data_IF_584898341695
#
_entry.id   IF_584898341695
#
_cell.length_a   1.000
_cell.length_b   1.000
_cell.length_c   1.000
_cell.angle_alpha   90.00
_cell.angle_beta   90.00
_cell.angle_gamma   90.00
#
_symmetry.space_group_name_H-M   'P 1'
#
loop_
_entity.id
_entity.type
_entity.pdbx_description
1 polymer ?
#
# COMPACT_ATOMS: atom_id res chain seq x y z
N UNK A 1 -42.40 31.57 31.02
CA UNK A 1 -42.31 32.24 29.40
C UNK A 1 -40.71 32.03 29.64
N UNK A 2 -39.95 31.02 29.52
CA UNK A 2 -39.00 30.72 29.48
C UNK A 2 -37.94 30.31 28.21
N UNK A 3 -37.56 30.98 27.07
CA UNK A 3 -37.36 30.34 25.99
C UNK A 3 -35.64 29.93 26.17
N UNK A 4 -35.05 28.63 25.98
CA UNK A 4 -34.10 28.34 26.02
C UNK A 4 -33.31 28.30 24.67
N UNK A 5 -32.32 29.63 25.00
CA UNK A 5 -31.76 29.93 23.41
C UNK A 5 -30.62 28.62 23.25
N UNK A 6 -30.71 27.67 22.35
CA UNK A 6 -29.38 26.66 21.76
C UNK A 6 -28.77 27.17 20.92
N UNK A 7 -27.48 27.15 20.99
CA UNK A 7 -26.30 27.82 20.19
C UNK A 7 -26.42 26.97 19.16
N UNK A 8 -26.34 27.27 17.57
CA UNK A 8 -26.33 26.47 16.52
C UNK A 8 -24.38 25.79 16.45
N UNK A 9 -24.57 24.25 16.13
CA UNK A 9 -23.23 23.31 16.60
C UNK A 9 -22.10 23.99 15.21
N UNK A 10 -21.44 24.33 15.11
CA UNK A 10 -20.01 24.56 14.50
C UNK A 10 -19.40 23.68 13.77
N UNK A 11 -19.87 23.27 12.19
CA UNK A 11 -19.47 22.26 11.56
C UNK A 11 -18.62 22.63 10.73
N UNK A 12 -17.22 22.52 11.01
CA UNK A 12 -16.20 21.70 9.38
C UNK A 12 -14.90 21.57 10.37
N UNK A 13 -14.32 21.08 9.64
CA UNK A 13 -14.18 20.45 8.16
C UNK A 13 -14.19 19.45 7.18
N UNK A 14 -15.36 19.42 6.31
CA UNK A 14 -14.89 18.82 5.29
C UNK A 14 -14.12 18.90 4.26
N UNK A 15 -13.37 19.49 4.18
CA UNK A 15 -12.68 19.80 2.86
C UNK A 15 -10.81 19.20 3.14
N UNK A 16 -10.88 18.22 4.05
CA UNK A 16 -9.28 17.96 4.26
C UNK A 16 -9.78 16.40 4.16
N UNK A 17 -10.76 15.88 4.24
CA UNK A 17 -11.12 14.47 4.16
C UNK A 17 -11.26 14.39 2.39
N UNK A 18 -11.69 15.38 1.72
CA UNK A 18 -11.78 15.23 0.27
C UNK A 18 -10.57 15.72 -0.40
N UNK A 19 -9.55 15.91 0.13
CA UNK A 19 -8.29 16.58 -0.74
C UNK A 19 -7.42 14.95 -0.36
N UNK A 20 -7.85 14.26 0.81
CA UNK A 20 -6.88 13.14 0.81
C UNK A 20 -7.53 11.73 -0.11
N UNK A 21 -8.86 11.82 -0.23
CA UNK A 21 -9.70 11.19 -1.10
C UNK A 21 -9.16 11.31 -2.26
N UNK A 22 -9.11 12.61 -2.91
CA UNK A 22 -8.63 13.05 -4.27
C UNK A 22 -7.35 12.75 -4.97
N UNK A 23 -6.16 12.81 -3.60
CA UNK A 23 -4.51 12.33 -3.70
C UNK A 23 -4.81 10.92 -3.91
N UNK A 24 -5.20 10.39 -3.21
CA UNK A 24 -5.56 8.41 -3.20
C UNK A 24 -6.12 8.14 -4.83
N UNK A 25 -7.04 8.94 -5.29
CA UNK A 25 -7.73 8.67 -6.74
C UNK A 25 -6.56 8.81 -7.59
N UNK A 26 -5.99 10.24 -7.61
CA UNK A 26 -4.78 10.30 -8.60
C UNK A 26 -3.38 9.44 -8.07
N UNK A 27 -3.28 9.21 -7.48
CA UNK A 27 -2.00 7.66 -7.06
C UNK A 27 -2.31 6.51 -7.84
N UNK A 28 -4.26 5.94 -7.40
CA UNK A 28 -4.07 4.98 -7.99
C UNK A 28 -4.78 4.79 -9.54
N UNK A 29 -4.90 5.70 -9.84
CA UNK A 29 -4.89 6.01 -11.60
C UNK A 29 -3.42 6.03 -12.20
N UNK A 30 -2.56 6.59 -11.27
CA UNK A 30 -1.03 6.80 -11.71
C UNK A 30 -0.73 5.32 -11.88
N UNK A 31 -0.67 4.37 -10.62
CA UNK A 31 -0.65 3.09 -10.44
C UNK A 31 -1.28 2.00 -12.09
N UNK A 32 -2.16 2.33 -12.19
CA UNK A 32 -3.26 1.87 -13.05
C UNK A 32 -2.47 1.53 -14.07
N UNK A 33 -2.31 2.97 -14.99
CA UNK A 33 -1.76 3.67 -16.16
C UNK A 33 -0.17 2.87 -16.48
N UNK A 34 0.67 3.02 -15.25
CA UNK A 34 2.13 2.46 -15.35
C UNK A 34 2.12 0.92 -15.12
N UNK A 35 1.35 0.04 -14.55
CA UNK A 35 1.12 -1.19 -14.64
C UNK A 35 0.51 -2.14 -15.89
N UNK A 36 -0.07 -0.85 -17.30
CA UNK A 36 -0.08 -1.33 -18.44
C UNK A 36 0.60 -0.86 -19.35
N UNK A 37 1.66 0.32 -19.40
CA UNK A 37 1.80 0.98 -20.36
C UNK A 37 3.42 1.21 -20.29
N UNK A 38 3.98 2.00 -20.98
CA UNK A 38 5.34 2.04 -21.31
C UNK A 38 5.32 3.38 -20.64
N UNK A 39 6.65 4.14 -19.76
CA UNK A 39 6.39 5.45 -19.33
C UNK A 39 5.99 6.27 -20.41
N UNK A 40 6.38 6.72 -21.62
CA UNK A 40 6.93 7.42 -22.50
C UNK A 40 5.27 8.10 -23.23
N UNK A 41 4.15 7.14 -22.38
CA UNK A 41 2.83 7.10 -23.15
C UNK A 41 1.92 7.82 -22.05
N UNK A 42 2.37 7.80 -20.54
CA UNK A 42 1.74 7.80 -19.56
C UNK A 42 2.06 9.89 -19.34
N UNK A 43 0.52 10.30 -20.13
CA UNK A 43 0.71 11.73 -19.72
C UNK A 43 -0.31 12.12 -18.22
N UNK A 44 0.02 13.01 -17.81
CA UNK A 44 -0.53 13.73 -16.51
C UNK A 44 -2.26 14.30 -16.82
N UNK A 45 -2.75 14.25 -18.48
CA UNK A 45 -3.66 14.43 -18.91
C UNK A 45 -4.69 12.44 -18.50
N UNK A 46 -3.60 11.69 -19.00
CA UNK A 46 -4.82 10.29 -18.76
C UNK A 46 -4.55 10.42 -17.48
N UNK A 47 -3.87 10.39 -16.68
CA UNK A 47 -4.11 10.22 -15.16
C UNK A 47 -5.34 11.16 -14.59
N UNK A 48 -5.44 12.03 -14.94
CA UNK A 48 -6.66 13.43 -14.74
C UNK A 48 -8.15 12.23 -15.25
N UNK A 49 -8.18 11.90 -16.33
CA UNK A 49 -9.05 11.65 -17.01
C UNK A 49 -9.61 10.20 -16.21
N UNK A 50 -8.82 9.28 -15.75
CA UNK A 50 -8.75 8.19 -14.93
C UNK A 50 -9.17 8.41 -13.87
N UNK A 51 -8.56 9.49 -13.08
CA UNK A 51 -8.63 10.12 -11.49
C UNK A 51 -9.99 10.65 -11.20
N UNK A 52 -10.94 10.67 -12.54
CA UNK A 52 -11.96 12.18 -12.46
C UNK A 52 -11.25 13.87 -12.34
N UNK A 53 -10.03 14.13 -12.39
CA UNK A 53 -9.98 14.74 -11.79
C UNK A 53 -9.76 15.60 -13.28
N UNK A 54 -9.08 17.51 -12.70
CA UNK A 54 -8.55 18.07 -13.71
C UNK A 54 -6.96 18.18 -13.50
N UNK A 55 -6.78 17.91 -15.02
CA UNK A 55 -4.45 17.81 -14.63
C UNK A 55 -4.14 19.24 -14.14
N UNK A 56 -4.58 20.28 -13.94
CA UNK A 56 -4.00 21.62 -12.78
C UNK A 56 -4.45 21.30 -11.49
N UNK A 57 -5.47 20.20 -11.03
CA UNK A 57 -5.52 19.88 -9.51
C UNK A 57 -4.23 18.59 -9.38
N UNK A 58 -4.12 17.84 -10.12
CA UNK A 58 -2.99 17.18 -9.75
C UNK A 58 -1.10 17.65 -9.78
N UNK A 59 -1.02 18.80 -10.80
CA UNK A 59 -0.15 19.66 -10.60
C UNK A 59 -0.29 20.41 -9.43
N UNK A 60 -1.67 21.03 -8.80
CA UNK A 60 -1.39 21.43 -7.22
C UNK A 60 -1.21 20.59 -6.22
N UNK A 61 -1.67 19.46 -6.58
CA UNK A 61 -0.86 18.33 -4.87
C UNK A 61 0.29 17.76 -5.38
N UNK A 62 0.64 17.72 -6.58
CA UNK A 62 2.05 16.78 -6.90
C UNK A 62 3.20 17.78 -7.46
N UNK A 63 2.89 18.97 -7.73
CA UNK A 63 3.82 19.73 -8.35
C UNK A 63 4.27 19.57 -9.36
N UNK A 64 4.31 18.72 -10.02
CA UNK A 64 5.12 17.89 -11.56
C UNK A 64 4.64 16.73 -11.89
N UNK A 65 5.06 16.22 -13.11
CA UNK A 65 5.22 15.05 -13.57
C UNK A 65 5.64 14.19 -12.63
N UNK A 66 7.09 14.50 -12.70
CA UNK A 66 8.60 13.50 -12.23
C UNK A 66 8.21 13.30 -10.75
N UNK A 67 7.82 14.27 -9.68
CA UNK A 67 6.82 13.92 -8.16
C UNK A 67 5.77 13.22 -7.98
N UNK A 68 4.68 13.22 -8.68
CA UNK A 68 3.77 12.17 -8.90
C UNK A 68 4.37 10.77 -9.38
N UNK A 69 5.02 10.29 -10.01
CA UNK A 69 5.72 9.11 -10.16
C UNK A 69 6.99 8.86 -9.37
N UNK A 70 7.53 9.75 -8.76
CA UNK A 70 8.91 9.28 -7.38
C UNK A 70 7.50 8.82 -6.49
N UNK A 71 6.51 9.31 -6.37
CA UNK A 71 5.34 9.06 -5.20
C UNK A 71 4.58 8.08 -5.56
N UNK A 72 4.59 7.62 -6.67
CA UNK A 72 3.92 6.31 -7.53
C UNK A 72 4.90 4.66 -7.23
N UNK A 73 6.27 5.53 -7.26
CA UNK A 73 7.40 4.81 -7.25
C UNK A 73 7.64 4.07 -5.73
N UNK A 74 7.06 4.98 -4.95
CA UNK A 74 7.55 5.21 -3.16
C UNK A 74 6.60 4.48 -2.62
N UNK A 75 7.36 3.53 -1.71
CA UNK A 75 6.41 2.25 -0.80
C UNK A 75 6.48 3.08 0.98
N UNK A 76 7.19 4.58 0.90
CA UNK A 76 6.87 4.62 2.32
C UNK A 76 5.88 4.32 2.90
N UNK A 77 4.83 5.08 2.22
CA UNK A 77 3.72 4.94 3.06
C UNK A 77 2.81 3.94 3.42
N UNK A 78 3.36 3.01 2.06
CA UNK A 78 2.83 1.48 2.80
C UNK A 78 3.32 0.29 3.67
N UNK A 79 4.42 0.61 3.69
CA UNK A 79 5.68 0.11 4.57
C UNK A 79 5.52 0.72 5.84
N UNK A 80 5.19 2.20 5.72
CA UNK A 80 4.73 2.58 7.69
C UNK A 80 3.22 1.63 7.97
N UNK A 81 2.41 1.52 6.89
CA UNK A 81 1.37 1.15 7.37
C UNK A 81 1.32 -0.32 7.67
N UNK A 82 2.11 -1.01 6.55
CA UNK A 82 2.26 -2.47 7.15
C UNK A 82 3.42 -3.21 7.90
N UNK A 83 4.21 -2.39 8.60
CA UNK A 83 4.87 -2.52 9.83
C UNK A 83 4.15 -1.53 10.93
N UNK A 84 3.16 -0.87 11.25
CA UNK A 84 2.56 -0.41 12.21
C UNK A 84 1.94 -1.28 13.18
N UNK A 85 2.79 -2.40 13.73
CA UNK A 85 2.45 -2.47 15.23
C UNK A 85 3.79 -3.15 15.81
N UNK A 86 3.83 -3.75 16.79
CA UNK A 86 5.00 -4.33 17.94
C UNK A 86 5.37 -5.20 17.37
N UNK A 87 6.66 -5.95 17.46
CA UNK A 87 7.15 -6.70 16.98
C UNK A 87 6.60 -8.05 17.22
N UNK A 88 6.35 -8.42 18.53
CA UNK A 88 5.49 -9.25 19.08
C UNK A 88 3.96 -8.79 18.70
N UNK A 89 3.30 -10.19 17.53
CA UNK A 89 2.56 -9.94 16.89
C UNK A 89 2.62 -9.14 15.65
N UNK A 90 3.43 -8.32 14.92
CA UNK A 90 3.63 -7.80 13.82
C UNK A 90 2.95 -9.02 12.19
N UNK A 91 3.57 -10.51 12.72
CA UNK A 91 2.93 -11.45 11.54
C UNK A 91 1.55 -11.39 11.44
N UNK A 92 0.60 -11.24 12.49
CA UNK A 92 -0.41 -11.07 12.33
C UNK A 92 -1.22 -9.64 11.28
N UNK A 93 -0.74 -8.78 12.21
CA UNK A 93 -0.82 -7.30 11.42
C UNK A 93 -0.51 -6.97 10.13
N UNK A 94 0.64 -7.73 9.33
CA UNK A 94 1.13 -7.67 8.38
C UNK A 94 0.02 -8.80 7.34
N UNK A 95 -0.45 -9.59 7.93
CA UNK A 95 -1.45 -10.49 7.21
C UNK A 95 -2.87 -9.94 7.64
N UNK A 96 -3.36 -8.97 8.14
CA UNK A 96 -4.40 -8.78 8.19
C UNK A 96 -4.41 -7.41 7.20
N UNK A 97 -3.52 -6.87 7.45
CA UNK A 97 -3.19 -5.00 6.26
C UNK A 97 -3.53 -5.93 5.16
N UNK A 98 -2.89 -7.27 4.28
CA UNK A 98 -2.86 -6.52 3.05
C UNK A 98 -4.00 -7.52 2.75
N UNK A 99 -4.76 -8.45 3.63
CA UNK A 99 -5.78 -8.66 2.96
C UNK A 99 -7.40 -7.70 3.26
N UNK A 100 -7.33 -6.91 4.32
CA UNK A 100 -8.28 -5.47 4.36
C UNK A 100 -7.87 -4.92 3.15
N UNK A 101 -6.26 -4.29 3.19
CA UNK A 101 -6.32 -3.12 1.75
C UNK A 101 -6.61 -3.77 0.61
N UNK A 102 -6.30 -5.07 0.19
CA UNK A 102 -7.07 -5.94 -1.14
C UNK A 102 -8.52 -5.99 -1.04
N UNK A 103 -9.12 -5.82 -0.09
CA UNK A 103 -10.46 -5.90 0.30
C UNK A 103 -11.09 -4.40 -0.18
N UNK A 104 -10.62 -3.09 0.00
CA UNK A 104 -10.97 -2.22 0.46
C UNK A 104 -10.54 -1.48 -1.08
N UNK A 105 -9.47 -1.93 -0.95
CA UNK A 105 -9.01 -1.09 -2.62
C UNK A 105 -8.42 -2.11 -3.59
N UNK A 106 -8.92 -2.84 -3.43
CA UNK A 106 -9.11 -4.10 -4.80
C UNK A 106 -7.33 -4.41 -4.99
N UNK A 107 -6.55 -3.57 -4.85
CA UNK A 107 -4.90 -3.87 -5.05
C UNK A 107 -4.11 -3.40 -3.66
N UNK A 108 -3.16 -4.49 -3.15
CA UNK A 108 -2.64 -4.17 -2.38
C UNK A 108 -1.12 -3.51 -2.46
N UNK A 109 -0.81 -2.29 -2.31
CA UNK A 109 -0.04 -1.42 -2.80
C UNK A 109 1.62 -2.27 -2.98
N UNK A 110 1.76 -2.94 -1.99
CA UNK A 110 3.36 -3.67 -2.18
C UNK A 110 2.92 -4.95 -3.03
N UNK A 111 2.19 -5.29 -3.62
CA UNK A 111 1.88 -6.61 -4.66
C UNK A 111 2.19 -5.91 -5.70
N UNK A 112 2.77 -4.67 -6.04
CA UNK A 112 2.64 -3.91 -7.45
C UNK A 112 4.52 -4.42 -7.64
N UNK A 113 4.94 -4.98 -6.81
CA UNK A 113 6.89 -5.44 -6.68
C UNK A 113 6.55 -6.80 -7.86
N UNK A 114 5.87 -7.16 -7.32
CA UNK A 114 5.49 -8.93 -8.31
C UNK A 114 4.96 -8.62 -10.10
N UNK A 115 4.91 -7.55 -10.20
CA UNK A 115 4.72 -6.68 -11.32
C UNK A 115 5.72 -6.39 -12.18
N UNK A 116 6.75 -6.06 -10.96
CA UNK A 116 7.80 -4.77 -11.75
C UNK A 116 8.67 -5.33 -12.82
N UNK A 117 8.64 -4.64 -13.77
CA UNK A 117 9.13 -4.78 -15.00
C UNK A 117 10.52 -5.72 -14.91
N UNK A 118 10.98 -6.97 -15.42
CA UNK A 118 11.93 -7.04 -15.26
C UNK A 118 13.25 -6.87 -15.65
N UNK A 119 12.99 -6.21 -16.99
CA UNK A 119 14.13 -5.22 -17.60
C UNK A 119 13.75 -3.87 -17.37
N UNK A 120 14.88 -3.04 -17.57
CA UNK A 120 14.66 -1.62 -18.24
C UNK A 120 14.50 -0.99 -16.47
N UNK A 121 15.11 0.62 -16.59
CA UNK A 121 15.56 1.35 -15.37
C UNK A 121 14.13 1.60 -14.03
N UNK A 122 12.93 1.47 -14.44
CA UNK A 122 12.16 1.42 -13.79
C UNK A 122 11.61 0.58 -12.88
N UNK A 123 11.62 -1.28 -13.49
CA UNK A 123 11.83 -2.16 -12.51
C UNK A 123 12.99 -1.84 -11.33
N UNK A 124 14.07 -1.14 -12.04
CA UNK A 124 15.42 -1.04 -11.05
C UNK A 124 14.89 -0.21 -9.67
N UNK A 125 14.07 0.95 -10.35
CA UNK A 125 13.59 1.75 -9.14
C UNK A 125 13.34 1.26 -8.56
N UNK A 126 11.78 0.92 -8.88
CA UNK A 126 10.74 0.07 -7.75
C UNK A 126 11.41 -1.09 -7.10
N UNK A 127 12.39 -2.06 -7.37
CA UNK A 127 13.06 -3.00 -6.83
C UNK A 127 14.00 -1.81 -5.63
N UNK A 128 14.78 -1.30 -6.00
CA UNK A 128 15.18 -0.25 -5.02
C UNK A 128 15.09 0.36 -4.64
N UNK A 129 13.76 0.91 -4.32
CA UNK A 129 12.85 1.29 -3.21
C UNK A 129 12.11 0.55 -2.57
N UNK A 130 11.96 -0.33 -3.06
CA UNK A 130 11.23 -1.85 -2.45
C UNK A 130 12.21 -2.40 -1.22
N UNK A 131 13.36 -2.65 -1.63
CA UNK A 131 14.31 -2.93 -0.91
C UNK A 131 14.98 -1.72 0.25
N UNK A 132 14.29 -0.82 -0.22
CA UNK A 132 15.27 0.35 0.95
C UNK A 132 14.05 0.96 1.94
N UNK A 133 12.98 0.66 1.34
CA UNK A 133 11.72 1.29 1.87
C UNK A 133 10.96 0.04 3.01
N UNK A 134 11.00 -0.96 2.39
CA UNK A 134 9.93 -2.18 2.94
C UNK A 134 11.23 -3.02 3.81
N UNK A 135 12.29 -3.88 2.99
CA UNK A 135 13.20 -5.00 3.39
C UNK A 135 13.99 -4.39 4.74
N UNK A 136 14.75 -3.14 4.77
CA UNK A 136 15.66 -2.55 5.26
C UNK A 136 15.24 -2.24 6.44
N UNK A 137 13.98 -1.56 6.15
CA UNK A 137 12.83 -0.75 7.14
C UNK A 137 12.71 -2.04 7.95
N UNK A 138 12.45 -3.18 7.76
CA UNK A 138 11.80 -4.33 8.79
C UNK A 138 13.34 -5.19 9.15
N UNK A 139 14.23 -5.26 8.41
CA UNK A 139 15.60 -5.80 8.73
C UNK A 139 15.43 -4.87 10.29
N UNK A 140 15.78 -3.70 10.41
CA UNK A 140 16.65 -2.19 11.24
C UNK A 140 15.27 -2.77 12.69
N UNK A 141 14.34 -3.76 12.26
CA UNK A 141 13.75 -3.89 13.63
C UNK A 141 13.87 -5.43 13.90
N UNK A 142 14.63 -6.44 13.69
CA UNK A 142 15.19 -7.84 13.71
C UNK A 142 15.99 -7.74 14.53
N UNK A 143 15.88 -8.84 15.47
CA UNK A 143 17.30 -8.73 16.39
C UNK A 143 17.60 -10.47 15.65
N UNK A 144 18.77 -10.49 16.28
CA UNK A 144 19.66 -11.85 16.31
C UNK A 144 20.25 -12.29 14.42
N UNK A 145 20.84 -13.62 14.59
CA UNK A 145 21.07 -14.16 13.07
C UNK A 145 20.10 -14.03 11.89
N UNK A 146 20.92 -13.52 10.68
CA UNK A 146 20.60 -13.11 9.67
C UNK A 146 18.95 -12.30 9.55
N UNK A 147 18.86 -11.05 9.92
CA UNK A 147 18.00 -10.49 10.22
C UNK A 147 17.65 -10.08 8.92
N UNK A 148 18.29 -9.54 7.66
CA UNK A 148 17.96 -8.99 6.20
C UNK A 148 16.95 -10.83 5.53
N UNK A 149 17.64 -11.84 5.61
CA UNK A 149 16.66 -12.84 4.79
C UNK A 149 15.74 -12.92 5.47
N UNK A 150 15.67 -13.03 6.67
CA UNK A 150 14.74 -13.20 7.66
C UNK A 150 13.64 -12.21 7.53
N UNK A 151 13.59 -10.89 7.12
CA UNK A 151 12.67 -10.04 6.35
C UNK A 151 12.58 -10.26 4.89
N UNK A 152 13.37 -10.65 4.16
CA UNK A 152 12.81 -11.02 2.78
C UNK A 152 11.59 -12.46 3.14
N UNK A 153 11.82 -13.29 3.58
CA UNK A 153 11.62 -14.61 4.25
C UNK A 153 9.83 -14.34 4.58
N UNK A 154 10.12 -13.19 4.96
CA UNK A 154 8.76 -12.69 6.03
C UNK A 154 7.92 -12.15 5.01
N UNK A 155 8.28 -10.94 4.03
CA UNK A 155 7.83 -10.54 3.01
C UNK A 155 7.03 -11.70 2.29
N UNK A 156 8.05 -12.00 1.95
CA UNK A 156 8.20 -13.45 0.40
C UNK A 156 6.56 -13.94 0.62
N UNK A 157 6.14 -14.29 1.90
CA UNK A 157 5.34 -15.29 2.35
C UNK A 157 4.02 -14.05 2.22
N UNK A 158 4.08 -13.15 3.12
CA UNK A 158 3.21 -12.15 2.53
C UNK A 158 2.46 -12.04 1.26
N UNK A 159 3.81 -11.65 0.36
CA UNK A 159 3.32 -11.56 -0.75
C UNK A 159 2.69 -12.85 -1.86
N UNK A 160 2.95 -14.18 -1.31
CA UNK A 160 2.37 -15.23 -1.80
C UNK A 160 0.89 -15.04 -1.45
N UNK A 161 0.73 -14.78 -0.53
CA UNK A 161 -0.98 -14.73 0.17
C UNK A 161 -1.31 -13.67 -0.58
N UNK A 162 -0.95 -12.27 -0.83
CA UNK A 162 -1.68 -11.16 -1.82
C UNK A 162 -2.13 -11.76 -3.00
N UNK A 163 -0.76 -12.31 -3.92
CA UNK A 163 -1.10 -13.08 -5.23
C UNK A 163 -2.28 -13.70 -4.89
N UNK A 164 -2.19 -14.96 -4.00
CA UNK A 164 -3.08 -16.12 -3.93
C UNK A 164 -4.81 -15.33 -3.79
N UNK A 165 -4.81 -14.18 -2.62
CA UNK A 165 -6.03 -13.66 -2.51
C UNK A 165 -6.34 -12.34 -3.31
N UNK A 166 -5.43 -12.02 -4.21
CA UNK A 166 -6.27 -10.91 -5.29
C UNK A 166 -5.66 -11.29 -7.01
N UNK A 167 -4.82 -11.61 -7.36
CA UNK A 167 -4.62 -12.30 -8.31
C UNK A 167 -5.21 -13.60 -8.92
N UNK A 168 -4.93 -14.45 -7.69
CA UNK A 168 -5.78 -16.20 -8.39
C UNK A 168 -7.12 -16.28 -7.96
N UNK A 169 -7.59 -14.87 -7.30
CA UNK A 169 -8.42 -14.85 -6.21
C UNK A 169 -9.32 -16.43 -5.98
N UNK A 170 -8.21 -16.78 -5.60
CA UNK A 170 -8.83 -18.49 -4.39
C UNK A 170 -10.04 -17.99 -3.81
N UNK A 171 -10.92 -18.65 -4.46
CA UNK A 171 -12.63 -19.23 -4.03
C UNK A 171 -12.67 -19.38 -1.96
N UNK A 172 -11.97 -20.25 -1.77
CA UNK A 172 -11.98 -20.40 -0.55
C UNK A 172 -11.09 -19.56 0.32
N UNK A 173 -10.17 -18.85 -0.11
CA UNK A 173 -9.50 -18.07 0.21
C UNK A 173 -10.54 -17.21 1.17
N UNK A 174 -10.96 -16.32 -0.04
CA UNK A 174 -11.93 -14.59 -0.18
C UNK A 174 -13.50 -15.04 0.37
N UNK A 175 -13.56 -16.58 0.40
CA UNK A 175 -14.86 -16.38 1.36
C UNK A 175 -14.86 -17.18 2.66
N UNK A 176 -13.04 -17.29 3.26
CA UNK A 176 -13.00 -17.37 4.49
C UNK A 176 -12.74 -15.47 5.35
N UNK A 177 -13.50 -15.80 6.23
CA UNK A 177 -13.40 -14.67 7.52
C UNK A 177 -11.86 -14.13 7.71
N UNK A 178 -11.42 -13.20 7.27
CA UNK A 178 -9.63 -12.40 7.46
C UNK A 178 -9.21 -12.61 8.82
N UNK A 179 -10.09 -12.58 10.01
CA UNK A 179 -9.56 -13.34 11.19
C UNK A 179 -9.03 -14.71 11.41
N UNK A 180 -10.02 -15.22 10.55
CA UNK A 180 -9.77 -17.18 10.62
C UNK A 180 -8.29 -16.93 9.95
N UNK A 181 -8.31 -16.24 8.86
CA UNK A 181 -6.69 -16.23 7.87
C UNK A 181 -5.46 -15.88 8.72
N UNK A 182 -6.26 -14.36 9.18
CA UNK A 182 -4.94 -13.71 10.02
C UNK A 182 -4.45 -14.89 10.97
N UNK A 183 -5.43 -15.51 11.97
CA UNK A 183 -5.26 -16.66 12.95
C UNK A 183 -4.30 -17.90 12.38
N UNK A 184 -4.54 -18.37 11.72
CA UNK A 184 -3.92 -19.04 10.51
C UNK A 184 -2.26 -18.86 10.04
N UNK A 185 -2.70 -17.85 9.21
CA UNK A 185 -1.44 -17.79 8.57
C UNK A 185 -0.03 -16.79 9.22
N UNK A 186 -0.55 -16.00 9.79
CA UNK A 186 0.33 -15.00 11.07
C UNK A 186 1.49 -15.38 11.80
N UNK A 187 1.33 -16.71 12.31
CA UNK A 187 2.06 -17.18 12.89
C UNK A 187 3.49 -18.08 12.13
N UNK A 188 2.93 -18.17 10.53
CA UNK A 188 4.14 -18.83 9.88
C UNK A 188 4.75 -17.13 9.74
N UNK A 189 4.00 -15.85 8.88
CA UNK A 189 5.03 -15.18 8.94
C UNK A 189 5.56 -14.85 9.95
N UNK A 190 4.99 -14.40 11.35
CA UNK A 190 6.14 -14.11 12.93
C UNK A 190 6.94 -14.96 13.29
N UNK A 191 6.99 -16.25 12.49
CA UNK A 191 8.30 -17.05 12.64
C UNK A 191 9.70 -17.35 11.78
N UNK A 192 9.40 -16.14 10.56
CA UNK A 192 10.39 -15.44 10.57
C UNK A 192 10.78 -14.11 11.07
N UNK A 193 10.11 -14.01 11.61
CA UNK A 193 10.26 -12.28 12.47
C UNK A 193 10.82 -12.67 14.52
N UNK A 194 10.56 -13.98 14.20
CA UNK A 194 11.36 -14.06 15.59
C UNK A 194 12.68 -15.03 15.21
N UNK A 195 14.27 -14.51 16.35
CA UNK A 195 15.09 -15.61 15.89
C UNK A 195 14.79 -17.10 16.64
N UNK A 196 14.85 -17.88 15.48
CA UNK A 196 15.40 -19.54 16.07
C UNK A 196 16.71 -19.60 16.21
#
# INVERSE_FOLDING_TARGET
MSAVSTPPPTASPPARRDAEATKAAILRAARYLLARNAHADITLKAVAERAGVSAPLILKYFGNKDALFARVMSFETDAADLLDAPLDGLGHHMVRHVLVSQRERGADPLLRIAFAPIQGDRGDVLRVNFRAQVIDRLTERLSGPDPALRAELAVATILGLGVMYGIARGTRLRATAIDTVVERYGPTVQAHLTPR
#
